data_IF_254616539220
#
_entry.id   IF_254616539220
#
_cell.length_a   1.000
_cell.length_b   1.000
_cell.length_c   1.000
_cell.angle_alpha   90.00
_cell.angle_beta   90.00
_cell.angle_gamma   90.00
#
_symmetry.space_group_name_H-M   'P 1'
#
loop_
_entity.id
_entity.type
_entity.pdbx_description
1 polymer ?
#
# COMPACT_ATOMS: atom_id res chain seq x y z
N UNK A 1 -33.58 36.24 79.90
CA UNK A 1 -32.06 36.71 80.14
C UNK A 1 -31.15 36.40 80.65
N UNK A 2 -30.63 35.12 79.02
CA UNK A 2 -29.41 34.87 78.99
C UNK A 2 -28.79 34.77 77.73
N UNK A 3 -27.47 35.60 77.80
CA UNK A 3 -26.82 36.35 76.66
C UNK A 3 -25.74 35.12 76.30
N UNK A 4 -26.01 35.43 74.66
CA UNK A 4 -25.48 33.72 73.58
C UNK A 4 -24.02 34.69 73.49
N UNK A 5 -22.65 34.34 73.48
CA UNK A 5 -21.62 34.95 72.96
C UNK A 5 -21.03 34.04 71.85
N UNK A 6 -20.95 34.55 70.69
CA UNK A 6 -20.01 34.38 69.01
C UNK A 6 -18.90 34.17 69.69
N UNK A 7 -18.77 32.50 69.05
CA UNK A 7 -17.07 31.83 69.42
C UNK A 7 -16.51 32.11 67.69
N UNK A 8 -15.79 33.08 67.72
CA UNK A 8 -14.67 33.03 66.48
C UNK A 8 -13.83 31.81 66.26
N UNK A 9 -14.13 31.61 64.75
CA UNK A 9 -13.62 30.46 64.02
C UNK A 9 -12.14 31.10 63.00
N UNK A 10 -11.23 31.01 63.78
CA UNK A 10 -9.79 31.46 63.08
C UNK A 10 -9.56 30.51 62.06
N UNK A 11 -10.04 30.24 60.65
CA UNK A 11 -9.53 29.66 59.46
C UNK A 11 -8.20 29.43 58.99
N UNK A 12 -7.07 28.45 59.02
CA UNK A 12 -6.03 28.59 58.85
C UNK A 12 -5.89 28.21 57.35
N UNK A 13 -5.08 29.24 56.47
CA UNK A 13 -4.60 28.95 55.03
C UNK A 13 -3.80 28.63 55.26
N UNK A 14 -3.35 27.34 55.01
CA UNK A 14 -2.55 26.66 54.33
C UNK A 14 -2.25 27.00 52.65
N UNK A 15 -0.60 27.93 52.52
CA UNK A 15 -0.89 27.81 51.18
C UNK A 15 0.60 26.92 50.47
N UNK A 16 0.25 26.37 49.90
CA UNK A 16 1.04 25.49 49.12
C UNK A 16 2.09 25.73 48.41
N UNK A 17 3.21 26.50 48.33
CA UNK A 17 4.19 26.53 47.08
C UNK A 17 4.37 25.44 46.52
N UNK A 18 4.10 25.07 45.29
CA UNK A 18 4.26 24.42 44.29
C UNK A 18 5.42 24.34 43.75
N UNK A 19 6.98 24.24 44.06
CA UNK A 19 8.03 23.98 43.50
C UNK A 19 7.74 23.48 41.95
N UNK A 20 7.61 24.62 40.71
CA UNK A 20 7.54 24.10 39.11
C UNK A 20 8.79 24.12 38.74
N UNK A 21 9.49 22.52 38.88
CA UNK A 21 10.84 22.29 37.96
C UNK A 21 10.86 22.73 36.69
N UNK A 22 10.87 23.58 35.87
CA UNK A 22 11.26 23.69 34.72
C UNK A 22 12.34 22.84 33.85
N UNK A 23 12.11 21.41 33.64
CA UNK A 23 13.03 20.38 33.37
C UNK A 23 13.26 20.97 31.27
N UNK A 24 14.40 21.79 31.60
CA UNK A 24 15.37 22.30 29.91
C UNK A 24 15.53 20.88 29.54
N UNK A 25 14.84 19.93 28.96
CA UNK A 25 15.28 18.79 27.91
C UNK A 25 15.79 19.72 26.43
N UNK A 26 16.53 19.39 26.48
CA UNK A 26 17.64 19.64 25.01
C UNK A 26 16.82 17.92 24.10
N UNK A 27 15.86 18.70 23.44
CA UNK A 27 15.43 17.54 22.48
C UNK A 27 16.37 17.32 21.46
N UNK A 28 16.66 15.46 22.01
CA UNK A 28 17.98 15.24 21.30
C UNK A 28 17.07 15.07 19.90
N UNK A 29 17.32 15.13 18.27
CA UNK A 29 16.85 14.51 17.48
C UNK A 29 16.54 12.87 17.16
N UNK A 30 15.75 12.39 17.25
CA UNK A 30 15.78 11.03 16.91
C UNK A 30 16.36 10.76 15.30
N UNK A 31 17.57 9.73 15.52
CA UNK A 31 18.17 9.01 15.10
C UNK A 31 17.64 9.18 13.75
N UNK A 32 17.92 9.29 12.04
CA UNK A 32 16.51 9.16 11.04
C UNK A 32 16.53 7.41 11.08
N UNK A 33 15.62 7.14 10.79
CA UNK A 33 15.08 5.38 10.16
C UNK A 33 16.28 4.91 9.40
N UNK A 34 16.52 3.66 9.87
CA UNK A 34 17.56 3.02 8.51
C UNK A 34 17.19 2.80 7.92
N UNK A 35 17.56 3.34 6.51
CA UNK A 35 16.75 2.70 5.40
C UNK A 35 17.28 1.20 5.01
N UNK A 36 16.19 1.01 4.10
CA UNK A 36 16.22 -0.44 3.63
C UNK A 36 17.18 -0.34 2.23
N UNK A 37 18.26 -1.18 2.20
CA UNK A 37 18.95 -1.83 0.88
C UNK A 37 18.45 -2.81 -0.16
N UNK A 38 19.17 -2.89 -1.08
CA UNK A 38 18.46 -3.20 -2.54
C UNK A 38 18.54 -4.85 -2.05
N UNK A 39 19.53 -5.41 -1.70
CA UNK A 39 19.96 -7.01 -1.16
C UNK A 39 18.15 -7.38 -0.40
N UNK A 40 18.23 -6.44 0.41
CA UNK A 40 16.73 -6.77 1.45
C UNK A 40 15.42 -7.11 0.76
N UNK A 41 15.10 -6.42 -0.36
CA UNK A 41 14.00 -6.56 -1.19
C UNK A 41 13.91 -8.05 -1.72
N UNK A 42 14.07 -8.77 -2.20
CA UNK A 42 13.75 -10.01 -2.09
C UNK A 42 13.01 -10.91 -0.73
N UNK A 43 13.34 -10.44 0.70
CA UNK A 43 13.01 -10.87 1.97
C UNK A 43 11.70 -10.26 2.08
N UNK A 44 11.35 -9.36 1.48
CA UNK A 44 10.23 -8.49 1.94
C UNK A 44 8.54 -9.27 1.31
N UNK A 45 8.87 -9.88 0.25
CA UNK A 45 8.02 -10.16 -0.59
C UNK A 45 7.19 -11.36 0.04
N UNK A 46 6.21 -11.52 -0.11
CA UNK A 46 5.17 -13.23 0.32
C UNK A 46 6.02 -13.91 -0.11
N UNK A 47 5.95 -15.02 0.93
CA UNK A 47 6.62 -16.59 0.08
C UNK A 47 5.06 -17.13 -0.75
N UNK A 48 5.18 -17.69 -1.28
CA UNK A 48 3.88 -18.57 -2.20
C UNK A 48 3.20 -18.82 -0.96
N UNK A 49 3.67 -19.60 0.01
CA UNK A 49 2.61 -20.03 1.22
C UNK A 49 1.63 -18.97 1.65
N UNK A 50 2.59 -18.05 1.92
CA UNK A 50 1.80 -17.10 2.63
C UNK A 50 0.49 -16.50 1.52
N UNK A 51 0.86 -16.30 0.14
CA UNK A 51 0.15 -15.47 -0.95
C UNK A 51 -1.09 -16.94 -0.77
N UNK A 52 -0.90 -18.10 -0.82
CA UNK A 52 -1.97 -19.17 -0.65
C UNK A 52 -2.78 -18.62 0.62
N UNK A 53 -2.65 -18.73 1.82
CA UNK A 53 -2.79 -18.10 2.68
C UNK A 53 -4.01 -16.92 2.43
N UNK A 54 -3.09 -15.43 2.25
CA UNK A 54 -4.07 -14.59 1.61
C UNK A 54 -4.81 -15.05 0.49
N UNK A 55 -4.87 -15.46 -0.34
CA UNK A 55 -5.36 -15.20 -1.31
C UNK A 55 -6.71 -16.44 -1.51
N UNK A 56 -6.44 -17.27 -0.29
CA UNK A 56 -7.40 -18.35 -0.11
C UNK A 56 -7.22 -19.39 -1.46
N UNK A 57 -5.85 -20.03 -1.56
CA UNK A 57 -5.64 -20.52 -3.07
C UNK A 57 -4.23 -21.46 -2.93
N UNK A 58 -4.94 -22.30 -2.78
CA UNK A 58 -3.88 -23.41 -2.34
C UNK A 58 -2.68 -23.90 -3.30
N UNK A 59 -3.15 -23.40 -4.71
CA UNK A 59 -2.14 -24.23 -6.01
C UNK A 59 -1.52 -22.99 -6.45
N UNK A 60 -1.08 -21.52 -6.07
CA UNK A 60 -1.03 -20.74 -6.23
C UNK A 60 0.99 -21.06 -5.87
N UNK A 61 1.44 -20.81 -7.07
CA UNK A 61 3.10 -20.40 -7.26
C UNK A 61 3.39 -19.45 -7.81
N UNK A 62 4.71 -19.03 -7.37
CA UNK A 62 5.31 -17.77 -8.41
C UNK A 62 5.80 -18.40 -9.72
N UNK A 63 5.46 -17.49 -10.74
CA UNK A 63 6.03 -18.25 -11.93
C UNK A 63 6.45 -17.45 -12.43
N UNK A 64 6.79 -16.27 -12.26
CA UNK A 64 7.71 -14.97 -12.57
C UNK A 64 8.68 -14.32 -11.56
N UNK A 65 9.43 -13.75 -11.28
CA UNK A 65 10.34 -12.76 -11.15
C UNK A 65 11.30 -11.81 -11.46
N UNK A 66 11.15 -10.97 -11.09
CA UNK A 66 11.45 -9.40 -12.03
C UNK A 66 12.41 -8.53 -11.14
N UNK A 67 12.98 -7.72 -11.62
CA UNK A 67 14.27 -6.77 -11.11
C UNK A 67 13.88 -5.37 -11.61
N UNK A 68 12.79 -5.26 -12.63
CA UNK A 68 12.72 -3.68 -13.13
C UNK A 68 11.26 -3.72 -13.50
N UNK A 69 10.54 -2.46 -13.97
CA UNK A 69 9.21 -2.78 -14.09
C UNK A 69 8.80 -2.84 -15.57
N UNK A 70 7.62 -3.56 -15.64
CA UNK A 70 7.16 -4.47 -16.83
C UNK A 70 6.89 -2.81 -17.52
N UNK A 71 7.17 -3.28 -18.85
CA UNK A 71 6.77 -2.47 -20.28
C UNK A 71 5.68 -3.07 -20.72
N UNK A 72 4.47 -1.98 -20.60
CA UNK A 72 2.80 -2.58 -21.73
C UNK A 72 2.42 -1.36 -22.42
N UNK A 73 3.39 -0.98 -23.01
CA UNK A 73 3.50 -0.20 -24.21
C UNK A 73 1.84 -0.08 -25.17
N UNK A 74 1.17 0.88 -25.04
CA UNK A 74 -0.03 0.92 -26.00
C UNK A 74 -1.00 0.44 -26.36
N UNK A 75 -1.14 -0.63 -25.16
CA UNK A 75 -2.88 -1.35 -25.11
C UNK A 75 -3.51 -1.06 -23.93
N UNK A 76 -3.38 0.14 -23.24
CA UNK A 76 -4.45 1.03 -22.44
C UNK A 76 -4.92 1.98 -23.28
N UNK A 77 -6.32 2.46 -23.02
CA UNK A 77 -7.00 3.22 -23.67
C UNK A 77 -6.44 4.77 -23.45
N UNK A 78 -6.24 4.72 -22.24
CA UNK A 78 -5.61 5.89 -21.40
C UNK A 78 -4.03 5.56 -20.68
N UNK A 79 -3.16 5.74 -21.17
CA UNK A 79 -1.65 5.46 -21.03
C UNK A 79 -1.10 6.19 -19.35
N UNK A 80 -2.14 7.36 -19.22
CA UNK A 80 -2.00 7.89 -18.03
C UNK A 80 -2.56 7.04 -16.38
N UNK A 81 -3.60 6.17 -16.80
CA UNK A 81 -4.10 5.56 -16.33
C UNK A 81 -3.24 4.21 -15.75
N UNK A 82 -2.07 3.61 -16.11
CA UNK A 82 -1.77 2.51 -16.29
C UNK A 82 -1.17 2.22 -14.63
N UNK A 83 -0.83 2.76 -13.86
CA UNK A 83 -1.00 2.96 -12.63
C UNK A 83 -1.74 2.13 -11.87
N UNK A 84 -3.22 2.28 -12.36
CA UNK A 84 -4.48 1.59 -11.55
C UNK A 84 -5.04 0.32 -12.43
N UNK A 85 -4.24 0.18 -13.55
CA UNK A 85 -4.20 -0.73 -14.48
C UNK A 85 -3.86 -2.05 -14.09
N UNK A 86 -2.62 -1.74 -13.63
CA UNK A 86 -1.41 -3.00 -12.69
C UNK A 86 -0.48 -2.54 -11.52
N UNK A 87 0.36 -3.44 -11.43
CA UNK A 87 1.44 -3.01 -10.31
C UNK A 87 2.45 -3.28 -11.19
N UNK A 88 3.57 -2.38 -10.70
CA UNK A 88 4.91 -2.77 -11.24
C UNK A 88 5.34 -2.19 -12.97
N UNK A 89 4.50 -0.83 -13.24
CA UNK A 89 4.05 -0.45 -14.49
C UNK A 89 5.53 0.66 -14.69
N UNK A 90 5.88 0.39 -15.85
CA UNK A 90 7.25 1.21 -15.86
C UNK A 90 6.39 3.01 -16.26
N UNK A 91 5.32 3.36 -16.32
CA UNK A 91 5.03 4.68 -16.67
C UNK A 91 4.80 4.96 -14.87
N UNK A 92 4.29 4.10 -14.18
CA UNK A 92 4.09 4.45 -12.87
C UNK A 92 5.12 5.05 -12.49
N UNK A 93 6.77 4.41 -11.98
CA UNK A 93 7.79 4.90 -12.02
C UNK A 93 8.86 5.66 -12.53
N UNK A 94 8.22 5.96 -14.00
CA UNK A 94 8.78 6.92 -14.85
C UNK A 94 9.94 7.80 -14.67
N UNK A 95 9.25 8.99 -13.63
CA UNK A 95 9.57 10.14 -12.83
C UNK A 95 10.16 10.06 -11.74
N UNK A 96 10.02 8.45 -10.92
CA UNK A 96 10.08 8.95 -9.53
C UNK A 96 11.05 8.56 -8.98
N UNK A 97 11.90 8.41 -9.33
CA UNK A 97 13.37 8.00 -8.76
C UNK A 97 14.32 7.41 -8.15
N UNK A 98 13.15 6.06 -8.45
CA UNK A 98 13.66 4.70 -8.21
C UNK A 98 15.02 4.21 -8.11
N UNK A 99 14.78 3.36 -7.18
CA UNK A 99 17.20 2.91 -7.54
C UNK A 99 16.84 1.13 -7.46
N UNK A 100 15.87 0.52 -6.81
CA UNK A 100 15.94 -0.61 -6.65
C UNK A 100 14.26 -1.13 -7.31
N UNK A 101 14.17 -2.34 -8.01
CA UNK A 101 12.67 -2.81 -7.84
C UNK A 101 12.69 -4.67 -7.46
N UNK A 102 12.13 -5.05 -6.75
CA UNK A 102 11.38 -6.82 -7.00
C UNK A 102 10.31 -6.77 -6.89
N UNK A 103 9.50 -7.66 -7.98
CA UNK A 103 8.61 -8.08 -7.91
C UNK A 103 8.11 -9.63 -8.28
N UNK A 104 7.09 -10.14 -8.01
CA UNK A 104 7.08 -11.58 -8.45
C UNK A 104 5.43 -11.75 -8.95
N UNK A 105 5.30 -12.32 -9.94
CA UNK A 105 3.96 -12.81 -10.21
C UNK A 105 3.84 -13.90 -10.08
N UNK A 106 2.37 -14.09 -8.82
CA UNK A 106 1.53 -15.17 -8.78
C UNK A 106 0.46 -15.64 -9.06
N UNK A 107 0.28 -16.76 -9.57
CA UNK A 107 -1.22 -18.18 -10.02
C UNK A 107 -0.88 -18.92 -9.78
N UNK A 108 -2.05 -19.70 -10.11
CA UNK A 108 -1.63 -20.93 -10.72
C UNK A 108 -0.51 -21.36 -11.70
N UNK A 109 -0.06 -22.56 -11.25
CA UNK A 109 0.96 -23.34 -12.58
C UNK A 109 0.40 -22.69 -13.85
N UNK A 110 1.34 -23.19 -14.48
CA UNK A 110 0.74 -23.05 -16.18
C UNK A 110 0.16 -24.56 -16.70
N UNK A 111 0.62 -25.49 -15.88
CA UNK A 111 -0.37 -26.96 -16.07
C UNK A 111 -1.68 -26.63 -15.82
N UNK A 112 -2.14 -25.56 -15.23
CA UNK A 112 -3.56 -25.81 -14.70
C UNK A 112 -4.36 -25.78 -16.06
N UNK A 113 -5.53 -26.22 -16.28
CA UNK A 113 -6.61 -25.90 -17.02
C UNK A 113 -6.83 -24.84 -17.67
N UNK A 114 -7.06 -23.65 -16.01
CA UNK A 114 -7.75 -22.62 -16.21
C UNK A 114 -7.24 -21.90 -15.05
N UNK A 115 -6.77 -20.65 -15.03
CA UNK A 115 -6.25 -19.45 -13.64
C UNK A 115 -7.45 -19.08 -13.15
N UNK A 116 -7.66 -19.31 -11.38
CA UNK A 116 -8.77 -18.30 -11.43
C UNK A 116 -8.24 -16.77 -10.17
N UNK A 117 -6.91 -17.20 -9.75
CA UNK A 117 -5.79 -16.14 -9.13
C UNK A 117 -4.51 -15.62 -9.92
N UNK A 118 -4.75 -14.31 -9.28
CA UNK A 118 -3.27 -13.79 -10.72
C UNK A 118 -3.23 -12.84 -9.36
N UNK A 119 -1.59 -12.74 -9.00
CA UNK A 119 -1.22 -11.69 -8.00
C UNK A 119 0.34 -11.47 -8.64
N UNK A 120 0.47 -9.43 -8.50
CA UNK A 120 1.84 -8.78 -8.59
C UNK A 120 1.83 -8.66 -7.55
N UNK A 121 3.52 -8.82 -6.77
CA UNK A 121 3.88 -7.87 -5.17
C UNK A 121 5.03 -7.45 -5.93
N UNK A 122 5.15 -6.37 -5.55
CA UNK A 122 6.26 -5.49 -5.53
C UNK A 122 6.92 -4.57 -4.82
N UNK A 123 8.30 -4.65 -4.41
CA UNK A 123 8.74 -3.95 -3.54
C UNK A 123 9.62 -2.85 -4.27
N UNK A 124 9.61 -1.80 -4.13
CA UNK A 124 10.05 -0.77 -4.81
C UNK A 124 11.04 0.21 -4.09
N UNK A 125 12.31 0.44 -4.35
CA UNK A 125 13.47 1.46 -3.48
C UNK A 125 13.47 2.43 -3.78
N UNK A 126 13.64 3.55 -2.80
CA UNK A 126 13.76 4.88 -3.25
C UNK A 126 15.11 5.25 -2.47
N UNK A 127 16.19 6.53 -2.99
CA UNK A 127 17.15 7.03 -1.97
C UNK A 127 16.62 7.13 -0.68
N UNK A 128 15.48 8.06 -0.57
CA UNK A 128 15.57 8.46 0.74
C UNK A 128 13.67 8.14 1.24
N UNK A 129 13.14 7.86 2.45
CA UNK A 129 11.72 8.12 2.88
C UNK A 129 10.83 9.26 2.42
N UNK A 130 11.83 10.39 1.97
CA UNK A 130 11.12 11.88 1.36
C UNK A 130 10.66 11.20 -0.11
N UNK A 131 11.65 11.07 -0.81
CA UNK A 131 11.37 10.82 -2.10
C UNK A 131 10.18 9.22 -2.22
N UNK A 132 10.34 8.45 -1.41
CA UNK A 132 9.41 7.58 -1.20
C UNK A 132 8.20 7.81 -1.02
N UNK A 133 8.01 9.42 0.01
CA UNK A 133 6.53 9.79 0.14
C UNK A 133 6.01 10.85 -0.73
N UNK A 134 7.09 11.27 -1.68
CA UNK A 134 6.84 12.10 -2.57
C UNK A 134 6.10 11.30 -3.80
N UNK A 135 6.48 10.04 -4.12
CA UNK A 135 5.84 9.51 -4.80
C UNK A 135 4.22 8.65 -4.73
N UNK A 136 4.01 8.52 -3.50
CA UNK A 136 2.92 8.26 -3.03
C UNK A 136 2.08 9.51 -2.85
N UNK A 137 2.18 10.70 -2.95
CA UNK A 137 1.77 11.64 -2.72
C UNK A 137 1.19 11.77 -4.45
N UNK A 138 2.28 11.77 -5.56
CA UNK A 138 2.14 11.64 -6.91
C UNK A 138 1.12 10.53 -7.09
N UNK A 139 1.16 9.64 -6.66
CA UNK A 139 0.30 8.53 -6.93
C UNK A 139 -1.36 8.50 -6.61
N UNK A 140 -1.49 8.94 -5.05
CA UNK A 140 -2.70 9.41 -5.10
C UNK A 140 -3.28 10.26 -6.08
N UNK A 141 -2.94 11.46 -6.49
CA UNK A 141 -3.16 12.45 -7.55
C UNK A 141 -4.16 11.88 -8.61
N UNK A 142 -2.57 10.71 -9.11
CA UNK A 142 -2.81 10.07 -10.66
C UNK A 142 -4.01 9.29 -10.48
N UNK A 143 -4.01 8.39 -9.40
CA UNK A 143 -4.93 7.08 -9.00
C UNK A 143 -6.38 7.71 -9.18
N UNK A 144 -6.51 9.46 -8.55
CA UNK A 144 -8.04 9.71 -8.57
C UNK A 144 -8.55 10.03 -9.93
N UNK A 145 -7.70 11.06 -10.84
CA UNK A 145 -7.76 11.04 -12.20
C UNK A 145 -8.31 9.75 -13.18
N UNK A 146 -8.28 8.89 -12.72
CA UNK A 146 -8.58 7.32 -13.25
C UNK A 146 -9.80 6.73 -12.43
N UNK A 147 -10.51 7.52 -11.51
CA UNK A 147 -11.02 7.07 -10.23
C UNK A 147 -13.04 6.73 -11.26
N UNK A 148 -13.81 6.21 -11.07
CA UNK A 148 -14.90 5.87 -11.45
C UNK A 148 -15.22 5.92 -13.21
N UNK A 149 -14.50 5.46 -13.66
CA UNK A 149 -14.54 5.36 -14.98
C UNK A 149 -14.01 4.01 -15.49
N UNK A 150 -14.39 3.67 -17.09
CA UNK A 150 -14.29 2.70 -17.90
C UNK A 150 -12.45 2.79 -18.70
N UNK A 151 -11.71 1.62 -18.78
CA UNK A 151 -10.23 1.75 -19.56
C UNK A 151 -10.49 0.57 -20.14
N UNK A 152 -10.09 0.46 -21.50
CA UNK A 152 -10.02 -0.56 -22.52
C UNK A 152 -7.94 -1.23 -22.86
N UNK A 153 -8.52 -2.17 -22.96
CA UNK A 153 -6.92 -3.19 -22.89
C UNK A 153 -7.06 -3.71 -24.08
N UNK A 154 -6.53 -3.40 -25.29
CA UNK A 154 -6.25 -3.53 -26.44
C UNK A 154 -5.37 -5.26 -26.28
N UNK A 155 -6.19 -6.13 -26.68
CA UNK A 155 -5.07 -7.93 -26.64
C UNK A 155 -4.80 -8.41 -28.30
N UNK A 156 -5.11 -7.78 -28.95
CA UNK A 156 -4.74 -8.14 -30.21
C UNK A 156 -4.27 -9.38 -30.34
N UNK A 157 -4.50 -10.72 -31.03
CA UNK A 157 -5.65 -10.52 -31.90
C UNK A 157 -6.74 -11.05 -31.41
N UNK A 158 -6.88 -10.93 -30.01
CA UNK A 158 -7.84 -11.37 -28.99
C UNK A 158 -8.92 -10.87 -28.98
N UNK A 159 -9.92 -10.24 -28.48
CA UNK A 159 -10.90 -9.13 -28.26
C UNK A 159 -10.10 -8.50 -27.23
N UNK A 160 -10.76 -7.12 -27.20
CA UNK A 160 -10.24 -5.62 -26.35
C UNK A 160 -11.00 -6.27 -25.14
N UNK A 161 -10.49 -6.19 -23.54
CA UNK A 161 -11.09 -6.13 -22.51
C UNK A 161 -11.37 -4.56 -21.88
N UNK A 162 -12.72 -4.77 -21.67
CA UNK A 162 -12.96 -3.11 -20.94
C UNK A 162 -13.32 -3.75 -19.08
N UNK A 163 -12.67 -2.82 -18.49
CA UNK A 163 -12.52 -2.92 -17.26
C UNK A 163 -13.14 -1.49 -16.52
N UNK A 164 -14.28 -1.28 -15.58
CA UNK A 164 -14.17 -0.42 -15.08
C UNK A 164 -13.85 -0.70 -13.52
N UNK A 165 -13.41 0.89 -13.40
CA UNK A 165 -12.51 1.44 -12.42
C UNK A 165 -13.28 1.81 -11.18
N UNK A 166 -13.29 1.44 -10.28
CA UNK A 166 -13.93 1.73 -8.80
C UNK A 166 -13.53 2.98 -8.06
N UNK A 167 -13.74 3.68 -7.71
CA UNK A 167 -13.72 4.76 -7.12
C UNK A 167 -12.13 4.31 -6.24
N UNK A 168 -11.22 5.72 -6.29
CA UNK A 168 -9.66 5.36 -5.41
C UNK A 168 -10.01 5.90 -3.54
N UNK A 169 -9.20 5.20 -2.69
CA UNK A 169 -9.34 5.57 -1.64
C UNK A 169 -8.42 5.27 -0.72
N UNK A 170 -8.03 6.43 0.34
CA UNK A 170 -6.72 5.31 1.32
C UNK A 170 -7.21 4.95 2.41
N UNK A 171 -7.12 4.12 3.50
CA UNK A 171 -7.62 3.45 4.15
C UNK A 171 -6.18 3.02 5.11
N UNK A 172 -6.03 4.46 6.38
CA UNK A 172 -4.74 4.32 7.06
C UNK A 172 -4.10 4.72 6.04
N UNK A 173 -2.83 4.20 5.51
CA UNK A 173 -1.60 4.58 5.28
C UNK A 173 -1.71 3.70 3.41
N UNK A 174 -2.71 2.88 3.03
CA UNK A 174 -2.59 2.09 2.10
C UNK A 174 -3.88 2.94 0.94
N UNK A 175 -3.48 3.34 0.13
CA UNK A 175 -4.04 3.68 -1.21
C UNK A 175 -4.54 2.40 -2.18
N UNK A 176 -5.89 2.65 -2.28
CA UNK A 176 -6.39 1.37 -3.02
C UNK A 176 -7.49 1.62 -3.95
N UNK A 177 -7.54 0.45 -5.14
CA UNK A 177 -8.81 0.72 -5.73
C UNK A 177 -9.30 -0.50 -6.98
N UNK A 178 -10.67 -0.79 -6.64
CA UNK A 178 -10.98 -2.04 -7.07
C UNK A 178 -11.02 -2.14 -8.68
N UNK A 179 -10.79 -2.88 -9.61
CA UNK A 179 -11.33 -3.15 -11.31
C UNK A 179 -11.93 -4.12 -11.33
N UNK A 180 -13.02 -3.97 -12.11
CA UNK A 180 -14.02 -5.48 -12.60
C UNK A 180 -14.01 -5.34 -13.92
N UNK A 181 -13.72 -6.44 -14.78
CA UNK A 181 -13.66 -6.92 -16.18
C UNK A 181 -15.19 -6.96 -16.68
N UNK A 182 -15.61 -6.24 -17.52
CA UNK A 182 -16.83 -6.57 -18.81
C UNK A 182 -16.47 -7.76 -19.26
N UNK A 183 -16.67 -8.98 -18.71
CA UNK A 183 -16.71 -10.18 -19.04
C UNK A 183 -18.04 -11.31 -18.84
N UNK A 184 -18.04 -12.19 -19.37
CA UNK A 184 -18.89 -13.89 -18.21
C UNK A 184 -18.18 -13.81 -17.12
N UNK A 185 -16.89 -14.08 -17.01
CA UNK A 185 -15.81 -14.86 -16.12
C UNK A 185 -15.55 -13.96 -14.76
N UNK A 186 -16.09 -12.10 -14.94
CA UNK A 186 -15.88 -11.59 -14.19
C UNK A 186 -14.56 -11.13 -13.56
N UNK A 187 -13.36 -10.82 -13.76
CA UNK A 187 -12.18 -11.20 -12.86
C UNK A 187 -12.40 -9.70 -12.38
N UNK A 188 -12.54 -9.72 -11.19
CA UNK A 188 -12.07 -8.87 -10.04
C UNK A 188 -11.21 -8.58 -9.54
N UNK A 189 -10.24 -7.36 -9.72
CA UNK A 189 -8.90 -7.11 -9.05
C UNK A 189 -8.86 -5.71 -8.62
N UNK A 190 -7.73 -6.03 -6.97
CA UNK A 190 -7.89 -4.56 -6.70
C UNK A 190 -6.53 -3.94 -6.44
N UNK A 191 -6.05 -3.11 -6.34
CA UNK A 191 -4.80 -2.39 -6.44
C UNK A 191 -4.43 -1.95 -5.12
N UNK A 192 -3.45 -1.99 -4.75
CA UNK A 192 -2.85 -1.57 -3.07
C UNK A 192 -1.58 -0.91 -3.08
N UNK A 193 -1.27 0.21 -2.69
CA UNK A 193 -0.02 1.01 -2.92
C UNK A 193 -0.04 1.93 -1.28
N UNK A 194 1.42 1.19 -0.84
CA UNK A 194 1.72 2.16 0.43
C UNK A 194 3.31 2.21 0.77
N UNK A 195 3.48 3.10 1.68
CA UNK A 195 5.08 3.24 1.82
C UNK A 195 5.26 3.27 3.00
N UNK A 196 6.72 2.68 3.34
CA UNK A 196 7.50 2.28 4.21
C UNK A 196 8.39 2.81 4.75
N UNK A 197 9.44 4.21 5.44
CA UNK A 197 10.41 4.64 5.06
C UNK A 197 10.59 4.68 3.72
N UNK A 198 12.04 3.95 3.31
CA UNK A 198 12.67 4.32 1.74
C UNK A 198 11.74 3.55 0.45
N UNK A 199 10.75 2.55 1.28
CA UNK A 199 10.26 1.14 1.00
C UNK A 199 8.61 1.73 -0.13
N UNK A 200 8.64 1.71 -1.27
CA UNK A 200 7.03 1.59 -1.28
C UNK A 200 6.52 0.04 -1.97
N UNK A 201 5.35 -0.58 -1.64
CA UNK A 201 4.70 -1.86 -1.75
C UNK A 201 3.81 -1.69 -2.47
N UNK A 202 3.74 -1.99 -3.99
CA UNK A 202 3.07 -1.86 -4.87
C UNK A 202 2.44 -3.20 -5.43
N UNK A 203 0.82 -3.68 -4.96
CA UNK A 203 0.71 -4.75 -5.26
C UNK A 203 -0.96 -4.94 -5.87
N UNK A 204 -1.02 -5.71 -6.56
CA UNK A 204 -2.01 -6.03 -7.55
C UNK A 204 -3.23 -7.32 -7.29
N UNK A 205 -4.15 -7.75 -6.69
CA UNK A 205 -4.58 -9.21 -6.50
C UNK A 205 -6.19 -9.18 -7.29
N UNK A 206 -6.42 -10.05 -7.82
CA UNK A 206 -7.40 -11.08 -8.79
C UNK A 206 -8.04 -11.90 -8.34
N UNK A 207 -9.50 -12.26 -8.68
CA UNK A 207 -9.50 -13.35 -8.74
C UNK A 207 -10.79 -13.54 -9.67
N UNK A 208 -11.53 -14.73 -9.86
CA UNK A 208 -12.85 -14.87 -10.62
C UNK A 208 -13.54 -14.89 -9.39
N UNK A 209 -15.01 -14.65 -9.93
CA UNK A 209 -15.94 -14.88 -8.54
C UNK A 209 -16.14 -14.00 -7.35
N UNK A 210 -14.97 -13.03 -7.05
CA UNK A 210 -14.97 -11.88 -6.23
C UNK A 210 -14.64 -12.18 -4.95
N UNK A 211 -13.41 -13.10 -4.59
CA UNK A 211 -13.31 -13.93 -3.21
C UNK A 211 -12.57 -12.49 -1.79
N UNK A 212 -13.36 -11.37 -2.75
CA UNK A 212 -12.66 -10.42 -1.83
C UNK A 212 -11.49 -9.55 -1.80
N UNK A 213 -10.99 -8.24 -1.39
CA UNK A 213 -9.88 -7.71 -1.52
C UNK A 213 -8.42 -8.42 -1.02
N UNK A 214 -7.78 -8.75 -1.82
CA UNK A 214 -7.00 -9.19 -1.47
C UNK A 214 -5.29 -8.57 -1.31
N UNK A 215 -4.99 -7.01 -2.00
CA UNK A 215 -4.14 -6.46 -2.43
C UNK A 215 -3.76 -5.76 -1.70
N UNK A 216 -4.88 -5.19 -0.55
CA UNK A 216 -4.44 -4.40 0.81
C UNK A 216 -4.00 -5.48 1.92
N UNK A 217 -4.38 -6.74 1.71
CA UNK A 217 -3.47 -7.87 3.16
C UNK A 217 -2.29 -7.64 2.69
N UNK A 218 -2.13 -7.99 1.65
CA UNK A 218 -0.37 -8.52 0.65
C UNK A 218 0.22 -7.31 0.98
N UNK A 219 -0.33 -6.14 0.69
CA UNK A 219 0.15 -4.78 1.17
C UNK A 219 0.56 -4.22 2.31
N UNK A 220 -0.23 -4.44 2.76
CA UNK A 220 0.23 -4.64 4.72
C UNK A 220 0.98 -5.30 5.40
N UNK A 221 0.87 -6.83 4.37
CA UNK A 221 1.78 -7.80 5.54
C UNK A 221 3.13 -7.34 4.92
N UNK A 222 3.43 -7.27 3.62
CA UNK A 222 4.57 -6.85 3.19
C UNK A 222 5.44 -5.41 3.73
N UNK A 223 4.31 -4.63 4.46
CA UNK A 223 4.95 -3.45 5.14
C UNK A 223 5.10 -3.50 6.70
N UNK A 224 4.31 -4.54 6.95
CA UNK A 224 4.68 -5.16 8.34
C UNK A 224 5.83 -5.71 8.49
N UNK A 225 7.15 -5.95 7.76
CA UNK A 225 8.29 -6.91 7.34
C UNK A 225 9.66 -5.39 7.60
N UNK A 226 8.68 -4.56 7.19
CA UNK A 226 9.90 -3.44 7.39
C UNK A 226 9.92 -3.03 8.48
N UNK A 227 11.27 -2.34 8.55
CA UNK A 227 12.10 -1.36 9.90
C UNK A 227 10.87 -0.97 10.33
N UNK A 228 10.46 -0.70 12.01
CA UNK A 228 9.52 -0.33 12.39
C UNK A 228 10.12 1.65 12.05
N UNK A 229 9.42 2.74 11.48
CA UNK A 229 10.07 3.98 11.66
C UNK A 229 9.70 4.70 12.85
#
# INVERSE_FOLDING_TARGET
MTRARPALAALLSLTAVGCSQTTFGTATPAAPDPLVAAEALPGLLLSAADMQATMSSPQLVVTREVSAPWQDPGRLSDASCSAVAGAAQQQAYAAAGWTALRAQVVREPPAAESWSHYAVQAVVLFPTAAAAADFFTASRADWARCSDRELTYAQQPAPDQVWSIGPTGVDRDVLAVSRVQHSPQRWSCERALTVHGNVAVDVEACSLAGDGPAAVAIARTISGRLPNA
#
